data_IF_374877894749
#
_entry.id   IF_374877894749
#
_cell.length_a   1.000
_cell.length_b   1.000
_cell.length_c   1.000
_cell.angle_alpha   90.00
_cell.angle_beta   90.00
_cell.angle_gamma   90.00
#
_symmetry.space_group_name_H-M   'P 1'
#
loop_
_entity.id
_entity.type
_entity.pdbx_description
1 polymer ?
#
# COMPACT_ATOMS: atom_id res chain seq x y z
N UNK A 1 -0.15 22.73 6.60
CA UNK A 1 -0.92 22.72 5.71
C UNK A 1 -1.13 21.63 5.47
N UNK A 2 -2.48 20.79 5.76
CA UNK A 2 -2.72 19.58 5.44
C UNK A 2 -2.75 19.23 3.77
N UNK A 3 -2.08 17.96 3.37
CA UNK A 3 -1.84 17.32 2.45
C UNK A 3 -3.12 17.39 1.28
N UNK A 4 -4.01 16.34 2.27
CA UNK A 4 -5.21 16.18 1.51
C UNK A 4 -6.23 16.70 1.15
N UNK A 5 -6.16 17.94 1.68
CA UNK A 5 -7.31 19.59 1.43
C UNK A 5 -7.27 19.99 2.43
N UNK A 6 -7.73 21.70 2.08
CA UNK A 6 -8.72 22.88 2.70
C UNK A 6 -9.83 22.49 2.14
N UNK A 7 -10.14 21.74 0.91
CA UNK A 7 -10.82 21.71 -0.03
C UNK A 7 -11.74 20.46 0.43
N UNK A 8 -11.06 19.33 0.47
CA UNK A 8 -11.97 18.14 1.09
C UNK A 8 -12.72 18.17 2.17
N UNK A 9 -14.12 18.47 2.03
CA UNK A 9 -14.97 18.08 3.04
C UNK A 9 -14.67 16.67 3.84
N UNK A 10 -14.15 16.71 5.25
CA UNK A 10 -14.03 15.68 5.75
C UNK A 10 -15.09 14.55 6.14
N UNK A 11 -15.98 15.15 6.15
CA UNK A 11 -17.32 14.24 5.47
C UNK A 11 -17.51 13.56 4.21
N UNK A 12 -16.41 13.75 3.26
CA UNK A 12 -16.72 13.31 1.82
C UNK A 12 -15.60 11.84 1.58
N UNK A 13 -14.56 12.61 2.53
CA UNK A 13 -12.95 11.90 2.42
C UNK A 13 -13.03 10.68 3.50
N UNK A 14 -13.21 9.46 2.75
CA UNK A 14 -12.91 8.04 3.80
C UNK A 14 -11.41 7.23 3.27
N UNK A 15 -11.43 6.50 3.76
CA UNK A 15 -10.22 5.66 3.60
C UNK A 15 -10.03 4.23 4.43
N UNK A 16 -9.76 2.91 3.28
CA UNK A 16 -9.45 2.13 3.49
C UNK A 16 -7.91 1.06 3.22
N UNK A 17 -7.42 1.41 4.31
CA UNK A 17 -5.80 0.48 4.52
C UNK A 17 -5.93 -0.78 4.68
N UNK A 18 -5.45 -1.80 3.97
CA UNK A 18 -4.94 -3.09 4.25
C UNK A 18 -3.36 -3.13 4.89
N UNK A 19 -3.11 -3.83 5.27
CA UNK A 19 -1.71 -4.44 5.77
C UNK A 19 -1.53 -2.87 6.96
N UNK A 20 -2.44 -2.62 7.58
CA UNK A 20 -2.72 -1.33 8.48
C UNK A 20 -1.86 -1.62 9.97
N UNK A 21 -1.94 -2.94 10.10
CA UNK A 21 -1.43 -3.15 11.81
C UNK A 21 0.16 -2.95 11.69
N UNK A 22 1.01 -3.40 10.80
CA UNK A 22 2.32 -2.97 11.11
C UNK A 22 3.24 -2.15 9.91
N UNK A 23 4.01 -1.85 9.71
CA UNK A 23 4.89 -0.79 8.45
C UNK A 23 4.81 -0.31 7.72
N UNK A 24 4.98 0.47 6.62
CA UNK A 24 4.18 1.19 5.37
C UNK A 24 2.59 1.20 5.42
N UNK A 25 2.36 0.24 5.70
CA UNK A 25 0.25 0.19 5.88
C UNK A 25 0.00 1.07 6.83
N UNK A 26 0.68 0.41 7.64
CA UNK A 26 0.36 1.29 9.19
C UNK A 26 1.01 2.83 9.64
N UNK A 27 1.59 3.02 8.74
CA UNK A 27 2.56 4.61 9.18
C UNK A 27 1.70 5.48 7.80
N UNK A 28 1.10 4.42 6.64
CA UNK A 28 0.18 5.55 5.99
C UNK A 28 -1.23 5.93 6.54
N UNK A 29 -1.96 4.42 6.71
CA UNK A 29 -3.19 4.61 8.01
C UNK A 29 -3.56 5.71 9.05
N UNK A 30 -2.09 5.75 9.87
CA UNK A 30 -1.70 6.30 10.69
C UNK A 30 -1.56 8.15 10.43
N UNK A 31 -1.19 8.63 9.31
CA UNK A 31 -0.99 9.66 8.19
C UNK A 31 -2.40 10.45 7.85
N UNK A 32 -3.49 9.06 7.75
CA UNK A 32 -4.56 9.02 6.46
C UNK A 32 -5.40 9.99 8.07
N UNK A 33 -5.33 9.29 9.28
CA UNK A 33 -6.32 9.71 10.39
C UNK A 33 -5.65 10.73 10.93
N UNK A 34 -4.47 11.64 10.36
CA UNK A 34 -3.79 12.92 11.01
C UNK A 34 -4.17 13.83 9.81
N UNK A 35 -4.70 13.55 9.05
CA UNK A 35 -5.17 14.37 8.07
C UNK A 35 -6.97 14.71 7.83
N UNK A 36 -7.46 13.64 9.59
CA UNK A 36 -8.61 14.00 9.70
C UNK A 36 -9.36 12.85 8.84
N UNK A 37 -8.80 11.84 8.19
CA UNK A 37 -9.99 11.60 7.41
C UNK A 37 -9.93 9.83 8.60
N UNK A 38 -11.04 9.61 7.86
CA UNK A 38 -12.07 8.52 8.81
C UNK A 38 -11.44 7.18 8.11
N UNK A 39 -10.68 6.06 8.68
CA UNK A 39 -9.96 5.51 7.80
C UNK A 39 -10.56 4.01 8.81
N UNK A 40 -10.54 2.88 7.72
CA UNK A 40 -10.46 1.32 8.28
C UNK A 40 -8.66 0.81 8.11
N UNK A 41 -8.81 0.28 9.29
CA UNK A 41 -7.14 -0.56 9.29
C UNK A 41 -7.72 -2.00 9.28
N UNK A 42 -7.52 -2.37 8.32
CA UNK A 42 -7.49 -3.91 8.25
C UNK A 42 -6.18 -4.24 8.28
N UNK A 43 -6.05 -5.74 9.27
CA UNK A 43 -4.96 -6.87 9.45
C UNK A 43 -5.27 -7.71 9.27
N UNK A 44 -4.55 -8.85 9.39
CA UNK A 44 -4.91 -10.31 9.80
C UNK A 44 -4.59 -10.59 11.39
N UNK A 45 -3.49 -10.07 11.94
CA UNK A 45 -3.21 -9.68 13.54
C UNK A 45 -4.39 -8.28 14.23
N UNK A 46 -5.12 -9.14 15.10
CA UNK A 46 -5.83 -8.43 16.27
C UNK A 46 -4.78 -7.68 16.66
N UNK A 47 -3.74 -8.09 17.39
CA UNK A 47 -2.95 -7.18 18.34
C UNK A 47 -2.52 -6.08 17.56
N UNK A 48 -2.06 -6.49 16.72
CA UNK A 48 -0.87 -5.64 15.44
C UNK A 48 -2.35 -3.79 15.39
N UNK A 49 -3.39 -4.71 14.91
CA UNK A 49 -4.81 -3.50 14.42
C UNK A 49 -4.64 -2.67 15.46
N UNK A 50 -5.53 -3.19 16.27
CA UNK A 50 -5.48 -2.57 17.99
C UNK A 50 -4.23 -1.88 18.07
N UNK A 51 -3.39 -2.46 17.97
CA UNK A 51 -1.93 -1.32 18.66
C UNK A 51 -1.99 0.05 17.89
N UNK A 52 -1.84 -0.23 16.21
CA UNK A 52 -2.09 0.92 15.22
C UNK A 52 -2.97 1.78 15.93
N UNK A 53 -4.38 1.47 16.00
CA UNK A 53 -5.51 2.25 16.57
C UNK A 53 -5.10 3.11 17.21
N UNK A 54 -4.76 2.18 18.56
CA UNK A 54 -4.16 3.23 19.53
C UNK A 54 -3.48 3.90 19.82
N UNK A 55 -2.56 3.98 18.51
CA UNK A 55 -1.22 4.93 18.75
C UNK A 55 -1.64 5.83 17.49
N UNK A 56 -2.80 6.03 17.06
CA UNK A 56 -3.13 6.81 16.30
C UNK A 56 -3.03 8.59 16.85
N UNK A 57 -3.18 9.18 16.06
CA UNK A 57 -2.69 10.79 16.69
C UNK A 57 -4.65 10.85 16.81
N UNK A 58 -5.25 10.63 16.27
CA UNK A 58 -6.89 10.48 16.26
C UNK A 58 -7.37 9.28 16.34
N UNK A 59 -7.72 8.58 17.41
CA UNK A 59 -7.36 7.05 17.60
C UNK A 59 -9.57 6.83 17.08
N UNK A 60 -10.65 8.03 17.61
CA UNK A 60 -11.93 8.05 17.02
C UNK A 60 -11.93 8.05 15.42
N UNK A 61 -11.19 8.46 14.53
CA UNK A 61 -11.39 8.20 13.12
C UNK A 61 -10.47 7.03 12.47
N UNK A 62 -9.59 6.18 13.57
CA UNK A 62 -9.12 4.85 13.36
C UNK A 62 -10.15 3.82 13.16
N UNK A 63 -10.87 2.87 12.74
CA UNK A 63 -11.75 1.46 12.48
C UNK A 63 -11.21 0.35 12.38
N UNK A 64 -10.94 -0.28 13.42
CA UNK A 64 -10.32 -1.98 13.26
C UNK A 64 -11.02 -2.66 12.53
N UNK A 65 -10.10 -3.81 11.09
CA UNK A 65 -10.80 -5.00 10.59
C UNK A 65 -9.88 -6.18 11.11
N UNK A 66 -10.18 -6.89 11.27
CA UNK A 66 -9.05 -8.28 11.54
C UNK A 66 -9.58 -8.87 10.64
N UNK A 67 -8.81 -9.89 9.80
CA UNK A 67 -9.23 -11.00 8.65
C UNK A 67 -7.62 -11.01 7.59
N UNK A 68 -7.89 -12.52 7.13
CA UNK A 68 -6.82 -12.76 6.74
C UNK A 68 -7.56 -12.75 4.96
N UNK A 69 -6.68 -11.38 4.10
CA UNK A 69 -7.01 -11.09 2.67
C UNK A 69 -6.75 -12.41 1.60
N UNK A 70 -6.20 -13.17 1.97
CA UNK A 70 -6.42 -14.75 1.11
C UNK A 70 -7.62 -15.20 0.73
N UNK A 71 -8.57 -14.79 1.93
CA UNK A 71 -10.11 -15.53 1.98
C UNK A 71 -11.01 -14.83 1.21
N UNK A 72 -11.74 -14.90 -0.12
CA UNK A 72 -12.69 -14.57 -0.73
C UNK A 72 -13.95 -13.75 -0.01
N UNK A 73 -13.98 -14.75 1.25
CA UNK A 73 -15.06 -14.01 2.30
C UNK A 73 -14.79 -13.18 2.94
N UNK A 74 -13.47 -13.02 3.42
CA UNK A 74 -12.94 -12.05 4.51
C UNK A 74 -12.78 -10.51 3.50
N UNK A 75 -12.72 -10.72 2.07
CA UNK A 75 -12.49 -9.66 1.21
C UNK A 75 -13.85 -8.94 1.45
N UNK A 76 -14.98 -9.87 0.90
CA UNK A 76 -16.23 -9.31 1.00
C UNK A 76 -16.65 -8.60 2.80
N UNK A 77 -16.29 -9.45 3.19
CA UNK A 77 -16.75 -8.75 4.92
C UNK A 77 -15.88 -7.22 5.02
N UNK A 78 -14.83 -7.52 5.07
CA UNK A 78 -14.32 -6.05 4.69
C UNK A 78 -14.99 -4.88 4.01
N UNK A 79 -14.92 -5.01 2.88
CA UNK A 79 -16.21 -4.17 2.02
C UNK A 79 -17.39 -3.63 3.15
N UNK A 80 -18.09 -4.92 3.21
CA UNK A 80 -19.21 -4.55 3.92
C UNK A 80 -19.04 -3.66 5.39
N UNK A 81 -17.79 -3.59 5.80
CA UNK A 81 -17.10 -3.41 6.86
C UNK A 81 -16.98 -1.88 6.71
N UNK A 82 -16.61 -1.98 5.74
CA UNK A 82 -16.06 -0.43 4.98
C UNK A 82 -17.07 0.18 4.75
N UNK A 83 -17.99 -0.17 3.96
CA UNK A 83 -19.00 0.53 3.89
C UNK A 83 -20.04 1.01 4.85
N UNK A 84 -20.42 -0.31 5.65
CA UNK A 84 -21.30 0.19 6.99
C UNK A 84 -20.71 1.57 7.77
N UNK A 85 -19.08 1.40 8.16
CA UNK A 85 -18.53 2.19 9.13
C UNK A 85 -18.09 3.68 8.41
N UNK A 86 -17.66 3.85 7.13
CA UNK A 86 -17.65 5.07 6.48
C UNK A 86 -18.18 5.55 5.31
N UNK A 87 -19.25 4.79 5.12
CA UNK A 87 -20.62 5.04 3.64
C UNK A 87 -19.85 4.72 2.47
N UNK A 88 -18.54 5.14 2.21
CA UNK A 88 -18.21 5.31 1.28
C UNK A 88 -16.46 5.51 1.16
N UNK A 89 -15.73 4.94 0.34
CA UNK A 89 -14.09 5.10 0.75
C UNK A 89 -14.07 5.42 -0.71
N UNK A 90 -13.43 6.54 -0.59
CA UNK A 90 -13.08 7.62 -1.62
C UNK A 90 -11.29 7.33 -1.82
N UNK A 91 -10.49 6.90 -0.72
CA UNK A 91 -8.85 6.42 -0.72
C UNK A 91 -8.49 4.80 -0.17
N UNK A 92 -7.97 4.40 -1.29
CA UNK A 92 -7.87 2.96 -1.04
C UNK A 92 -6.12 2.83 -0.82
N UNK A 93 -5.62 1.91 0.01
CA UNK A 93 -4.17 1.55 0.11
C UNK A 93 -4.30 0.08 0.26
N UNK A 94 -3.37 -0.46 -0.20
CA UNK A 94 -3.40 -2.07 -0.93
C UNK A 94 -1.83 -2.46 -0.24
N UNK A 95 -1.62 -2.31 1.06
CA UNK A 95 -0.17 -2.70 1.23
C UNK A 95 -0.21 -3.87 2.40
N UNK A 96 -1.00 -4.89 2.33
CA UNK A 96 -1.25 -6.45 2.92
C UNK A 96 -0.24 -7.39 1.69
N UNK A 97 0.69 -7.69 2.85
CA UNK A 97 1.55 -8.61 2.31
C UNK A 97 1.79 -10.30 3.20
N UNK A 98 2.06 -10.95 2.58
CA UNK A 98 2.53 -12.43 3.78
C UNK A 98 4.16 -12.22 3.93
N UNK A 99 4.09 -12.77 5.24
CA UNK A 99 5.80 -12.52 5.59
C UNK A 99 6.57 -13.14 4.36
N UNK A 100 7.96 -12.64 4.05
CA UNK A 100 8.65 -13.30 3.38
C UNK A 100 9.88 -13.89 3.92
N UNK A 101 10.19 -15.09 3.57
CA UNK A 101 11.50 -15.62 4.16
C UNK A 101 12.48 -16.09 3.06
N UNK A 102 13.68 -16.00 3.56
CA UNK A 102 14.97 -15.67 2.71
C UNK A 102 14.86 -17.08 1.83
N UNK A 103 15.04 -18.15 2.50
CA UNK A 103 14.92 -19.48 2.07
C UNK A 103 13.70 -19.79 1.09
N UNK A 104 12.80 -19.13 0.89
CA UNK A 104 11.85 -19.25 -0.38
C UNK A 104 12.41 -18.45 -1.30
N UNK A 105 13.26 -19.62 -1.87
CA UNK A 105 14.13 -19.16 -2.85
C UNK A 105 13.17 -20.60 -3.84
N UNK A 106 13.63 -20.46 -5.28
CA UNK A 106 12.51 -20.88 -6.75
C UNK A 106 12.62 -22.59 -6.17
N UNK A 107 13.85 -23.27 -6.02
CA UNK A 107 13.48 -24.70 -5.33
C UNK A 107 13.19 -25.18 -4.41
N UNK A 108 12.96 -24.06 -3.55
CA UNK A 108 12.36 -24.30 -1.24
C UNK A 108 10.60 -23.70 -1.67
N UNK A 109 10.40 -22.94 -2.09
CA UNK A 109 8.79 -22.20 -2.10
C UNK A 109 7.76 -23.61 -2.55
N UNK A 110 7.13 -23.56 -1.11
CA UNK A 110 6.11 -24.26 -1.32
C UNK A 110 5.05 -23.48 -2.40
N UNK A 111 4.31 -24.37 -2.79
CA UNK A 111 2.79 -24.51 -3.41
C UNK A 111 2.21 -23.49 -2.60
N UNK A 112 1.71 -23.50 -1.00
CA UNK A 112 0.72 -22.91 -0.48
C UNK A 112 1.56 -21.56 -0.10
N UNK A 113 2.82 -21.11 0.17
CA UNK A 113 3.35 -20.00 0.28
C UNK A 113 3.10 -19.59 -1.22
N UNK A 114 3.59 -19.92 -2.21
CA UNK A 114 3.19 -19.46 -3.46
C UNK A 114 1.77 -18.91 -3.75
N UNK A 115 0.51 -19.70 -3.82
CA UNK A 115 -0.72 -19.44 -3.60
C UNK A 115 -1.54 -18.51 -2.83
N UNK A 116 -0.47 -18.17 -1.34
CA UNK A 116 -0.68 -17.29 -0.69
C UNK A 116 -0.22 -15.89 -0.91
N UNK A 117 0.44 -15.49 -1.09
CA UNK A 117 1.41 -14.96 -1.74
C UNK A 117 0.67 -14.02 -2.80
N UNK A 118 0.19 -14.45 -4.18
CA UNK A 118 -0.72 -14.19 -5.01
C UNK A 118 -1.99 -13.65 -4.61
N UNK A 119 -2.61 -14.88 -3.68
CA UNK A 119 -4.49 -14.74 -3.00
C UNK A 119 -4.61 -12.96 -1.96
N UNK A 120 -3.71 -12.31 -1.45
CA UNK A 120 -3.33 -11.37 -0.54
C UNK A 120 -2.96 -10.29 -1.43
N UNK A 121 -1.95 -10.27 -2.16
CA UNK A 121 -1.12 -9.59 -2.69
C UNK A 121 -2.08 -9.20 -4.34
N UNK A 122 -1.86 -9.81 -5.05
CA UNK A 122 -2.46 -9.41 -6.20
C UNK A 122 -4.47 -9.92 -6.69
N UNK A 123 -4.51 -10.81 -6.42
CA UNK A 123 -5.96 -11.20 -6.28
C UNK A 123 -6.74 -10.00 -4.99
N UNK A 124 -6.28 -10.19 -3.62
CA UNK A 124 -6.87 -8.92 -2.98
C UNK A 124 -6.60 -7.59 -3.57
N UNK A 125 -5.49 -7.17 -4.09
CA UNK A 125 -5.61 -5.82 -4.20
C UNK A 125 -6.55 -5.81 -5.89
N UNK A 126 -6.96 -6.89 -6.52
CA UNK A 126 -7.59 -6.85 -7.27
C UNK A 126 -9.08 -6.65 -7.48
N UNK A 127 -9.52 -7.69 -6.40
CA UNK A 127 -11.07 -7.69 -6.05
C UNK A 127 -11.29 -6.40 -4.79
N UNK A 128 -10.33 -5.83 -4.26
CA UNK A 128 -10.92 -4.35 -3.45
C UNK A 128 -10.69 -3.59 -4.27
N UNK A 129 -10.03 -3.06 -5.06
CA UNK A 129 -10.11 -2.38 -6.13
C UNK A 129 -11.28 -1.78 -6.77
N UNK A 130 -11.53 -3.15 -7.46
CA UNK A 130 -12.80 -3.53 -8.51
C UNK A 130 -14.27 -3.08 -7.81
N UNK A 131 -14.19 -3.54 -6.78
CA UNK A 131 -15.72 -3.68 -5.88
C UNK A 131 -15.74 -2.17 -5.46
N UNK A 132 -14.90 -1.63 -4.61
CA UNK A 132 -14.46 -0.20 -4.49
C UNK A 132 -14.71 0.71 -5.65
N UNK A 133 -14.46 0.79 -7.12
CA UNK A 133 -14.42 1.14 -7.80
C UNK A 133 -15.76 1.55 -8.20
N UNK A 134 -16.47 0.12 -8.59
CA UNK A 134 -18.20 -0.18 -8.90
C UNK A 134 -18.78 0.52 -7.86
N UNK A 135 -18.89 0.85 -6.94
CA UNK A 135 -19.48 1.68 -5.57
C UNK A 135 -19.11 3.50 -5.98
N UNK A 136 -17.82 3.72 -6.30
CA UNK A 136 -17.32 5.29 -6.72
C UNK A 136 -18.38 5.32 -8.01
N UNK A 137 -18.05 4.36 -9.08
CA UNK A 137 -18.64 5.06 -10.34
C UNK A 137 -20.09 4.97 -10.64
N UNK A 138 -21.05 4.09 -9.72
CA UNK A 138 -22.55 4.55 -9.18
C UNK A 138 -22.88 5.54 -8.73
N UNK A 139 -21.86 5.76 -7.81
CA UNK A 139 -21.93 7.02 -6.94
C UNK A 139 -21.68 8.10 -7.76
N UNK A 140 -20.89 8.38 -9.04
CA UNK A 140 -20.37 9.50 -9.58
C UNK A 140 -19.15 10.03 -8.95
N UNK A 141 -18.86 9.35 -7.61
CA UNK A 141 -18.15 9.81 -7.80
C UNK A 141 -16.06 9.61 -7.56
N UNK A 142 -15.52 11.18 -7.42
CA UNK A 142 -13.89 10.66 -7.67
C UNK A 142 -12.96 9.53 -6.59
N UNK A 143 -12.24 9.14 -6.94
CA UNK A 143 -11.05 8.32 -5.75
C UNK A 143 -9.85 8.08 -6.66
N UNK A 144 -8.86 7.89 -5.15
CA UNK A 144 -7.88 7.65 -5.23
C UNK A 144 -6.95 6.22 -4.25
N UNK A 145 -6.65 5.00 -5.57
CA UNK A 145 -5.95 4.00 -5.47
C UNK A 145 -4.75 3.99 -5.43
N UNK A 146 -3.89 3.09 -3.93
CA UNK A 146 -2.65 3.34 -4.00
C UNK A 146 -2.12 1.93 -4.06
N UNK A 147 -1.52 1.31 -4.61
CA UNK A 147 -1.02 -0.09 -4.56
C UNK A 147 0.50 -0.40 -3.88
N UNK A 148 0.88 -0.58 -2.90
CA UNK A 148 2.26 -1.10 -2.32
C UNK A 148 3.04 -2.14 -3.61
N UNK A 149 3.34 -1.74 -4.25
CA UNK A 149 4.85 -2.57 -5.20
C UNK A 149 5.85 -2.77 -4.52
N UNK A 150 6.71 -3.01 -4.98
CA UNK A 150 8.00 -2.68 -4.96
C UNK A 150 9.28 -2.80 -5.50
N UNK A 151 10.44 -2.72 -5.48
CA UNK A 151 11.42 -2.67 -6.53
C UNK A 151 11.48 -3.72 -7.16
N UNK A 152 11.37 -5.12 -6.44
CA UNK A 152 11.37 -6.28 -7.10
C UNK A 152 10.43 -7.05 -7.64
N UNK A 153 9.48 -5.60 -8.16
CA UNK A 153 8.28 -6.10 -9.46
C UNK A 153 9.34 -5.74 -10.49
N UNK A 154 10.69 -5.35 -10.69
CA UNK A 154 11.25 -4.75 -12.06
C UNK A 154 12.68 -6.13 -11.82
N UNK A 155 12.98 -5.97 -10.70
CA UNK A 155 14.26 -6.19 -9.93
C UNK A 155 14.00 -7.24 -9.77
N UNK A 156 14.81 -8.70 -10.21
CA UNK A 156 14.17 -10.08 -9.02
C UNK A 156 15.03 -9.94 -7.95
N UNK A 157 14.91 -10.85 -6.57
CA UNK A 157 15.00 -10.79 -5.15
C UNK A 157 15.51 -12.77 -4.81
N UNK A 158 15.51 -13.74 -5.87
CA UNK A 158 15.58 -14.61 -5.39
C UNK A 158 14.06 -15.10 -4.67
N UNK A 159 13.19 -14.27 -4.70
CA UNK A 159 12.08 -15.11 -3.65
C UNK A 159 11.00 -14.77 -4.87
N UNK A 160 10.71 -15.83 -6.02
CA UNK A 160 10.01 -15.96 -7.46
C UNK A 160 8.53 -15.73 -6.27
N UNK A 161 8.00 -15.97 -5.42
CA UNK A 161 6.54 -16.08 -5.30
C UNK A 161 6.43 -14.32 -5.21
N UNK A 162 7.25 -13.79 -4.29
CA UNK A 162 6.60 -12.21 -4.15
C UNK A 162 7.10 -11.60 -5.32
N UNK A 163 8.48 -11.74 -6.25
CA UNK A 163 8.78 -10.77 -6.92
C UNK A 163 7.74 -11.06 -7.97
N UNK A 164 6.85 -12.18 -8.59
CA UNK A 164 5.49 -11.99 -9.61
C UNK A 164 4.36 -11.62 -9.00
N UNK A 165 4.50 -11.79 -7.94
CA UNK A 165 2.83 -11.31 -7.30
C UNK A 165 3.39 -9.69 -7.60
N UNK A 166 4.49 -8.76 -7.32
CA UNK A 166 4.48 -7.67 -6.99
C UNK A 166 4.78 -6.87 -8.62
N UNK A 167 5.30 -8.03 -9.62
CA UNK A 167 5.08 -7.41 -11.21
C UNK A 167 3.68 -7.71 -11.61
N UNK A 168 2.92 -8.33 -11.09
CA UNK A 168 1.85 -8.47 -11.25
C UNK A 168 0.76 -7.33 -10.98
N UNK A 169 0.87 -7.26 -9.51
CA UNK A 169 0.21 -5.47 -9.30
C UNK A 169 0.78 -4.53 -10.03
N UNK A 170 2.52 -4.40 -10.28
CA UNK A 170 2.55 -3.12 -11.07
C UNK A 170 1.69 -3.16 -12.38
N UNK A 171 1.76 -4.39 -13.51
CA UNK A 171 0.81 -4.03 -14.34
C UNK A 171 -0.92 -3.91 -13.84
N UNK A 172 -1.05 -4.99 -12.66
CA UNK A 172 -2.64 -4.38 -12.49
C UNK A 172 -2.85 -2.63 -12.07
N UNK A 173 -2.28 -1.92 -11.64
CA UNK A 173 -1.96 -0.89 -11.14
C UNK A 173 -2.56 0.10 -12.86
N UNK A 174 -1.52 -0.25 -13.77
CA UNK A 174 -1.77 0.43 -15.12
C UNK A 174 -3.48 -0.20 -15.83
N UNK A 175 -3.58 -1.22 -15.41
CA UNK A 175 -4.58 -1.66 -16.38
C UNK A 175 -5.67 -0.76 -15.87
N UNK A 176 -6.09 -1.11 -13.87
CA UNK A 176 -7.09 -0.45 -13.38
C UNK A 176 -7.13 1.13 -13.64
N UNK A 177 -5.99 2.16 -13.80
CA UNK A 177 -5.77 3.58 -13.73
C UNK A 177 -6.41 3.29 -15.59
N UNK A 178 -6.26 2.50 -16.47
CA UNK A 178 -6.90 2.37 -17.73
C UNK A 178 -8.67 2.50 -17.65
N UNK A 179 -8.58 1.71 -17.13
CA UNK A 179 -10.53 1.64 -16.89
C UNK A 179 -11.39 2.47 -16.21
N UNK A 180 -10.38 3.13 -14.98
CA UNK A 180 -11.13 3.75 -14.22
C UNK A 180 -11.14 5.52 -14.25
N UNK A 181 -9.56 6.05 -14.85
CA UNK A 181 -9.40 6.72 -15.31
C UNK A 181 -10.62 7.66 -15.37
N UNK A 182 -11.39 7.69 -17.06
CA UNK A 182 -12.86 8.26 -17.40
C UNK A 182 -13.68 8.20 -16.34
N UNK A 183 -13.61 7.66 -15.26
CA UNK A 183 -14.95 8.12 -14.20
C UNK A 183 -14.27 8.73 -12.70
N UNK A 184 -13.34 8.94 -13.29
CA UNK A 184 -12.19 10.39 -12.10
C UNK A 184 -11.55 9.23 -11.20
N UNK A 185 -11.01 8.04 -11.23
CA UNK A 185 -10.46 7.27 -9.93
C UNK A 185 -9.06 7.12 -10.75
N UNK A 186 -8.36 7.61 -9.59
CA UNK A 186 -7.26 7.52 -10.33
C UNK A 186 -6.35 6.19 -9.59
N UNK A 187 -5.30 5.53 -10.11
CA UNK A 187 -4.91 4.47 -9.40
C UNK A 187 -2.97 4.72 -9.24
N UNK A 188 -2.31 4.36 -8.57
CA UNK A 188 -0.76 4.40 -8.95
C UNK A 188 -0.28 3.36 -8.09
N UNK A 189 1.44 3.22 -8.30
CA UNK A 189 1.91 2.38 -7.32
C UNK A 189 2.94 3.25 -6.49
N UNK A 190 3.03 2.78 -5.45
CA UNK A 190 4.07 3.24 -4.25
C UNK A 190 5.30 2.26 -4.16
N UNK A 191 6.31 2.15 -4.66
CA UNK A 191 7.44 1.26 -5.27
C UNK A 191 8.22 1.32 -3.74
N UNK A 192 8.20 0.85 -2.70
CA UNK A 192 9.12 1.03 -1.81
C UNK A 192 10.47 0.27 -1.83
N UNK A 193 11.68 0.75 -1.92
CA UNK A 193 13.34 0.20 -1.35
C UNK A 193 13.32 -0.25 -0.22
N UNK A 194 14.64 -0.17 -0.05
CA UNK A 194 15.13 -0.69 1.57
C UNK A 194 14.66 -0.54 2.74
N UNK A 195 13.16 -0.89 3.56
CA UNK A 195 12.39 -0.01 4.36
C UNK A 195 12.73 -0.72 5.72
N UNK A 196 13.37 -0.65 6.74
CA UNK A 196 13.00 -1.08 8.17
C UNK A 196 11.91 -1.06 8.44
N UNK A 197 10.82 -2.18 8.23
CA UNK A 197 9.61 -1.88 8.75
C UNK A 197 9.20 -3.73 8.78
N UNK A 198 8.30 -3.51 9.54
CA UNK A 198 7.03 -5.13 9.00
C UNK A 198 7.79 -6.24 9.53
N UNK A 199 8.82 -6.33 10.12
CA UNK A 199 9.52 -7.41 10.61
C UNK A 199 10.70 -7.38 9.74
N UNK A 200 11.10 -7.23 8.64
CA UNK A 200 12.39 -6.77 8.21
C UNK A 200 13.55 -6.48 8.63
N UNK A 201 13.94 -7.57 9.02
CA UNK A 201 15.35 -7.20 9.87
C UNK A 201 16.39 -7.08 8.74
N UNK A 202 16.76 -5.55 7.89
CA UNK A 202 17.43 -5.76 6.93
C UNK A 202 19.27 -5.54 7.73
N UNK A 203 20.21 -5.84 6.94
CA UNK A 203 21.72 -5.96 7.17
C UNK A 203 21.66 -4.89 7.05
N UNK A 204 22.59 -3.93 8.21
CA UNK A 204 23.46 -2.41 8.36
C UNK A 204 24.36 -2.13 7.00
N UNK A 205 25.04 -3.36 6.84
CA UNK A 205 25.81 -2.96 5.45
C UNK A 205 25.07 -2.38 4.16
N UNK A 206 23.21 -3.01 4.21
CA UNK A 206 22.72 -2.82 3.11
C UNK A 206 23.09 -1.08 3.08
N UNK A 207 22.91 0.12 3.67
CA UNK A 207 23.01 1.27 3.91
C UNK A 207 23.54 1.92 3.14
N UNK A 208 25.40 0.78 2.47
CA UNK A 208 26.07 1.17 2.09
C UNK A 208 26.06 1.39 0.57
N UNK A 209 25.05 0.60 0.19
CA UNK A 209 24.42 0.64 -1.10
C UNK A 209 23.40 1.92 -1.71
N UNK A 210 22.88 2.31 -0.93
CA UNK A 210 21.94 3.43 -0.56
C UNK A 210 22.11 4.42 -0.69
N UNK A 211 21.63 5.27 -1.83
CA UNK A 211 22.79 6.56 -2.07
C UNK A 211 22.39 7.71 -0.96
N UNK A 212 21.53 7.74 -0.14
CA UNK A 212 21.13 8.33 0.51
C UNK A 212 21.40 7.90 2.24
N UNK A 213 22.56 6.96 2.14
CA UNK A 213 23.13 6.12 3.30
C UNK A 213 22.29 5.84 4.43
N UNK A 214 21.30 5.61 4.27
CA UNK A 214 20.40 5.08 5.16
C UNK A 214 19.56 3.89 4.65
N UNK A 215 18.92 2.92 5.45
CA UNK A 215 17.42 2.30 5.31
C UNK A 215 16.64 3.51 4.95
N UNK A 216 15.44 3.32 4.34
CA UNK A 216 13.88 4.01 4.36
C UNK A 216 13.31 3.57 5.93
N UNK A 217 12.86 4.32 6.80
CA UNK A 217 11.45 3.76 7.86
C UNK A 217 10.14 4.10 7.24
N UNK A 218 9.00 3.32 7.40
CA UNK A 218 7.56 3.48 6.98
C UNK A 218 7.33 4.85 7.32
N UNK A 219 7.62 5.54 7.92
CA UNK A 219 7.37 7.16 8.16
C UNK A 219 7.67 7.73 6.77
N UNK A 220 9.13 7.27 6.46
CA UNK A 220 9.16 8.27 4.70
C UNK A 220 8.21 7.91 3.64
N UNK A 221 7.41 6.98 3.67
CA UNK A 221 6.35 6.51 2.52
C UNK A 221 5.24 7.18 2.79
N UNK A 222 5.04 7.74 4.32
CA UNK A 222 3.40 8.19 4.72
C UNK A 222 3.31 9.58 3.47
N UNK A 223 4.25 10.75 3.51
CA UNK A 223 3.84 11.94 3.13
C UNK A 223 3.76 11.63 1.51
N UNK A 224 4.81 10.93 0.92
CA UNK A 224 4.65 10.93 -0.86
C UNK A 224 3.15 10.14 -0.65
N UNK A 225 3.05 8.84 -0.22
CA UNK A 225 1.22 8.08 -0.36
C UNK A 225 0.27 9.28 -0.07
N UNK A 226 0.30 9.90 1.21
CA UNK A 226 -0.55 11.63 0.70
C UNK A 226 -0.76 12.37 -0.38
N UNK A 227 0.69 12.87 -0.71
CA UNK A 227 0.87 13.35 -2.15
C UNK A 227 -0.31 12.39 -3.21
N UNK A 228 0.40 11.31 -2.86
CA UNK A 228 -0.22 10.36 -4.08
C UNK A 228 -1.94 10.51 -4.40
N UNK A 229 -2.25 9.97 -3.08
CA UNK A 229 -3.49 9.77 -3.29
C UNK A 229 -4.33 11.63 -3.21
N UNK A 230 -3.80 12.51 -2.85
CA UNK A 230 -4.73 14.00 -2.68
C UNK A 230 -4.75 13.84 -4.21
N UNK A 231 -6.00 14.78 -4.52
CA UNK A 231 -6.24 15.35 -5.85
C UNK A 231 -5.67 16.64 -5.71
N UNK A 232 -5.75 17.17 -4.69
CA UNK A 232 -4.69 18.66 -4.64
C UNK A 232 -3.14 18.92 -5.73
N UNK A 233 -3.08 17.68 -5.02
CA UNK A 233 -0.83 17.24 -5.71
C UNK A 233 -0.93 16.87 -6.83
N UNK A 234 -2.23 15.70 -6.33
CA UNK A 234 -1.68 14.59 -7.87
C UNK A 234 -2.76 14.37 -8.98
N UNK A 235 -3.58 15.39 -9.35
CA UNK A 235 -4.89 15.42 -9.93
C UNK A 235 -4.73 14.56 -11.55
N UNK A 236 -3.50 14.62 -11.54
CA UNK A 236 -3.36 14.38 -12.73
C UNK A 236 -1.96 13.34 -12.88
N UNK A 237 -2.25 12.44 -11.88
CA UNK A 237 -1.16 10.93 -12.16
C UNK A 237 -2.28 10.10 -12.03
N UNK A 238 -1.98 9.12 -12.72
CA UNK A 238 -2.84 7.79 -12.50
C UNK A 238 -1.66 7.06 -13.52
N UNK A 239 -1.79 5.65 -13.37
CA UNK A 239 -1.07 4.66 -13.14
C UNK A 239 0.58 4.59 -13.44
N UNK A 240 1.14 5.53 -12.57
CA UNK A 240 2.18 5.72 -12.55
C UNK A 240 3.07 4.92 -11.52
N UNK A 241 4.22 4.60 -11.27
CA UNK A 241 5.23 3.86 -10.12
C UNK A 241 6.23 5.08 -9.76
N UNK A 242 5.46 5.07 -8.38
CA UNK A 242 6.01 6.36 -7.74
C UNK A 242 7.41 5.52 -7.19
N UNK A 243 8.24 5.72 -6.83
CA UNK A 243 9.74 5.20 -6.30
C UNK A 243 10.26 5.83 -5.15
N UNK A 244 10.22 5.16 -4.10
CA UNK A 244 10.28 5.83 -2.70
C UNK A 244 11.39 4.73 -1.68
N UNK A 245 12.91 4.77 -2.53
CA UNK A 245 13.83 3.91 -2.48
C UNK A 245 15.30 4.54 -1.92
N UNK A 246 15.28 6.19 -1.69
CA UNK A 246 16.61 6.17 -0.98
C UNK A 246 17.54 6.18 -2.39
N UNK A 247 17.68 5.74 -3.62
CA UNK A 247 18.67 5.95 -5.06
C UNK A 247 18.88 4.29 -4.76
N UNK A 248 18.25 3.44 -4.20
CA UNK A 248 18.63 2.34 -4.09
C UNK A 248 18.44 1.52 -5.82
N UNK A 249 17.60 1.70 -6.20
CA UNK A 249 17.14 1.74 -7.70
C UNK A 249 18.44 2.33 -8.74
N UNK A 250 19.44 3.17 -8.47
CA UNK A 250 20.10 3.58 -9.17
C UNK A 250 21.59 3.02 -9.24
N UNK A 251 21.52 2.21 -8.12
CA UNK A 251 22.58 1.14 -8.22
C UNK A 251 23.18 0.13 -9.05
N UNK A 252 24.30 0.79 -9.59
CA UNK A 252 25.22 -0.09 -11.01
C UNK A 252 26.21 -0.60 -10.31
N UNK A 253 27.23 -1.18 -10.94
CA UNK A 253 28.75 -1.08 -10.95
C UNK A 253 29.50 -0.42 -10.70
N UNK A 254 29.35 0.94 -10.97
CA UNK A 254 30.29 1.90 -10.89
C UNK A 254 30.35 2.66 -9.59
N UNK A 255 31.36 2.57 -8.88
CA UNK A 255 31.42 3.55 -7.86
C UNK A 255 31.46 5.45 -7.68
N UNK A 256 30.38 5.70 -7.49
CA UNK A 256 30.21 7.35 -7.13
C UNK A 256 31.94 8.06 -7.15
N UNK A 257 32.36 8.90 -7.89
CA UNK A 257 33.32 9.41 -8.06
C UNK A 257 33.23 10.19 -6.59
N UNK A 258 34.71 10.35 -5.81
CA UNK A 258 35.15 10.96 -4.98
C UNK A 258 35.22 12.48 -4.98
N UNK A 259 34.47 12.93 -4.18
CA UNK A 259 34.03 14.97 -4.34
C UNK A 259 34.66 15.48 -3.69
#
# INVERSE_FOLDING_TARGET
MSLLSPACDPAREAALVTGAGNGIGRAIAQALVGEDVRTVFADVSEERVMAAVKASARPELAIPFVGDLASPAVREALLKHAQSALGRVTHFVHSASPPRREADHAMAVSTETWAQMHAVNLEGGFHLSRELARELIAAKTPGSFLLLTSLHSGTPRNLPHYSTAKAGMAMLVKELAKTFGRHGIRVNALVPGAIAAGGFVADPSLARHIPLGRLGQAEDLAPMALAVLSNRVSAYVTGAAIVVDGGLSLTNWFEPPEI
#
